data_IF_186491280840
#
_entry.id   IF_186491280840
#
_cell.length_a   1.000
_cell.length_b   1.000
_cell.length_c   1.000
_cell.angle_alpha   90.00
_cell.angle_beta   90.00
_cell.angle_gamma   90.00
#
_symmetry.space_group_name_H-M   'P 1'
#
loop_
_entity.id
_entity.type
_entity.pdbx_description
1 polymer ?
#
# COMPACT_ATOMS: atom_id res chain seq x y z
N UNK A 1 88.24 -1.00 -2.64
CA UNK A 1 88.15 -1.75 -3.92
C UNK A 1 86.67 -2.13 -4.10
N UNK A 2 85.68 -1.18 -5.41
CA UNK A 2 85.31 -1.44 -6.48
C UNK A 2 84.49 -2.50 -6.92
N UNK A 3 83.26 -2.32 -6.96
CA UNK A 3 82.38 -2.35 -8.06
C UNK A 3 81.68 -3.56 -8.29
N UNK A 4 80.17 -3.58 -7.97
CA UNK A 4 79.31 -4.59 -9.09
C UNK A 4 77.68 -4.39 -8.74
N UNK A 5 77.33 -3.48 -9.27
CA UNK A 5 75.70 -3.86 -9.93
C UNK A 5 75.44 -4.72 -10.99
N UNK A 6 74.61 -5.14 -11.29
CA UNK A 6 73.46 -4.89 -11.97
C UNK A 6 71.96 -4.68 -11.87
N UNK A 7 71.58 -3.96 -12.04
CA UNK A 7 70.30 -3.61 -13.05
C UNK A 7 69.06 -5.24 -13.41
N UNK A 8 68.34 -4.64 -13.83
CA UNK A 8 66.85 -5.34 -14.13
C UNK A 8 65.66 -5.46 -13.40
N UNK A 9 64.60 -4.79 -14.47
CA UNK A 9 63.28 -5.30 -14.02
C UNK A 9 62.64 -4.17 -13.28
N UNK A 10 62.36 -2.85 -13.73
CA UNK A 10 60.99 -2.55 -14.83
C UNK A 10 59.40 -2.73 -13.91
N UNK A 11 59.60 -1.70 -13.79
CA UNK A 11 57.91 -0.34 -13.35
C UNK A 11 56.84 -1.33 -13.57
N UNK A 12 55.70 -1.55 -12.07
CA UNK A 12 54.55 -1.63 -12.28
C UNK A 12 53.91 -0.38 -11.44
N UNK A 13 53.60 0.71 -11.42
CA UNK A 13 52.81 1.41 -10.99
C UNK A 13 50.99 0.88 -11.42
N UNK A 14 50.66 0.28 -10.18
CA UNK A 14 49.22 -0.10 -10.16
C UNK A 14 48.61 0.84 -9.24
N UNK A 15 48.26 2.01 -9.47
CA UNK A 15 47.18 3.03 -8.19
C UNK A 15 45.68 2.18 -8.66
N UNK A 16 45.09 1.10 -7.96
CA UNK A 16 43.83 0.97 -7.94
C UNK A 16 43.85 1.67 -7.39
N UNK A 17 42.60 2.92 -8.02
CA UNK A 17 41.84 3.65 -7.81
C UNK A 17 40.15 2.66 -7.45
N UNK A 18 39.87 2.72 -6.16
CA UNK A 18 38.95 2.11 -5.50
C UNK A 18 37.70 2.70 -6.14
N UNK A 19 37.10 2.99 -6.69
CA UNK A 19 36.06 3.50 -7.51
C UNK A 19 34.89 3.08 -6.53
N UNK A 20 34.68 3.74 -5.38
CA UNK A 20 33.31 3.81 -4.78
C UNK A 20 31.83 4.14 -5.49
N UNK A 21 31.79 2.58 -5.96
CA UNK A 21 30.06 2.82 -6.38
C UNK A 21 29.06 2.89 -5.06
N UNK A 22 28.99 3.66 -4.72
CA UNK A 22 28.16 4.14 -3.99
C UNK A 22 26.63 3.45 -4.58
N UNK A 23 26.45 2.49 -3.92
CA UNK A 23 24.86 1.97 -4.14
C UNK A 23 23.85 2.60 -3.32
N UNK A 24 23.35 3.37 -4.57
CA UNK A 24 22.17 4.22 -4.64
C UNK A 24 21.15 3.30 -3.74
N UNK A 25 20.73 3.23 -2.47
CA UNK A 25 19.81 2.72 -2.41
C UNK A 25 18.70 3.73 -2.91
N UNK A 26 17.36 2.66 -3.33
CA UNK A 26 16.09 3.73 -2.71
C UNK A 26 15.70 4.94 -2.13
N UNK A 27 16.00 5.85 -2.43
CA UNK A 27 15.72 6.72 -1.32
C UNK A 27 14.02 6.86 -1.86
N UNK A 28 13.39 6.52 -0.93
CA UNK A 28 11.99 6.34 -0.51
C UNK A 28 12.07 7.67 0.22
N UNK A 29 10.64 8.47 -0.72
CA UNK A 29 10.68 9.96 -0.49
C UNK A 29 10.46 10.51 1.01
N UNK A 30 11.15 11.19 1.92
CA UNK A 30 10.74 11.65 3.25
C UNK A 30 10.65 13.01 2.87
N UNK A 31 10.30 14.04 1.88
CA UNK A 31 10.05 15.30 1.44
C UNK A 31 9.79 15.50 0.01
N UNK A 32 9.03 16.43 -0.02
CA UNK A 32 8.31 16.66 -1.32
C UNK A 32 9.06 16.58 -2.43
N UNK A 33 9.88 16.59 -2.30
CA UNK A 33 11.25 17.11 -3.82
C UNK A 33 11.94 15.57 -3.96
N UNK A 34 11.92 14.52 -3.32
CA UNK A 34 12.27 13.09 -3.46
C UNK A 34 11.06 12.77 -3.73
N UNK A 35 9.58 12.66 -3.48
CA UNK A 35 8.61 12.46 -3.84
C UNK A 35 8.57 13.15 -5.45
N UNK A 36 8.54 14.12 -5.90
CA UNK A 36 8.51 14.81 -6.98
C UNK A 36 9.66 13.89 -8.31
N UNK A 37 10.78 13.71 -7.51
CA UNK A 37 11.83 12.91 -8.35
C UNK A 37 11.32 11.70 -8.65
N UNK A 38 10.95 11.00 -8.08
CA UNK A 38 10.21 9.57 -8.18
C UNK A 38 8.90 9.90 -8.87
N UNK A 39 8.43 10.66 -8.94
CA UNK A 39 7.29 11.17 -10.11
C UNK A 39 8.05 10.92 -11.44
N UNK A 40 8.72 11.65 -11.37
CA UNK A 40 9.99 11.91 -12.68
C UNK A 40 10.35 10.72 -13.28
N UNK A 41 10.89 10.47 -12.34
CA UNK A 41 11.96 8.81 -12.65
C UNK A 41 10.46 7.62 -13.25
N UNK A 42 9.47 8.03 -12.70
CA UNK A 42 8.50 6.79 -13.30
C UNK A 42 7.73 7.26 -14.62
N UNK A 43 7.90 8.39 -15.10
CA UNK A 43 7.07 9.35 -16.16
C UNK A 43 6.57 7.68 -17.47
N UNK A 44 7.68 7.28 -17.88
CA UNK A 44 7.40 6.13 -18.49
C UNK A 44 6.19 5.32 -18.12
N UNK A 45 6.49 4.60 -17.06
CA UNK A 45 5.75 3.76 -16.64
C UNK A 45 4.22 3.98 -16.04
N UNK A 46 4.21 5.24 -15.19
CA UNK A 46 3.08 5.97 -14.83
C UNK A 46 2.12 6.22 -16.44
N UNK A 47 2.65 6.61 -17.70
CA UNK A 47 2.46 6.81 -18.83
C UNK A 47 1.70 5.73 -20.00
N UNK A 48 2.20 4.18 -19.52
CA UNK A 48 2.30 3.00 -20.21
C UNK A 48 2.41 2.11 -19.19
N UNK A 49 0.97 1.95 -18.96
CA UNK A 49 0.78 1.50 -17.48
C UNK A 49 0.25 0.16 -17.93
N UNK A 50 -0.34 -1.51 -17.40
CA UNK A 50 -1.13 -1.85 -17.64
C UNK A 50 -2.77 -2.04 -16.56
N UNK A 51 -2.32 -1.06 -15.91
CA UNK A 51 -3.35 -0.76 -14.88
C UNK A 51 -4.81 0.03 -14.70
N UNK A 52 -4.62 0.60 -16.41
CA UNK A 52 -5.83 1.63 -17.26
C UNK A 52 -6.01 2.63 -16.10
N UNK A 53 -4.92 2.76 -15.39
CA UNK A 53 -4.85 4.47 -14.36
C UNK A 53 -3.27 4.26 -14.69
N UNK A 54 -2.81 5.96 -14.12
CA UNK A 54 -1.44 6.61 -14.31
C UNK A 54 -0.91 6.01 -12.74
N UNK A 55 -0.22 4.38 -13.02
CA UNK A 55 -0.41 4.30 -11.55
C UNK A 55 1.15 2.96 -11.75
N UNK A 56 1.80 2.66 -10.80
CA UNK A 56 3.19 2.09 -10.65
C UNK A 56 3.03 0.90 -9.34
N UNK A 57 3.19 -0.61 -9.45
CA UNK A 57 3.32 -1.05 -8.20
C UNK A 57 4.39 -1.83 -8.31
N UNK A 58 5.38 -1.78 -6.81
CA UNK A 58 6.25 -2.68 -6.68
C UNK A 58 6.02 -3.31 -5.50
N UNK A 59 6.52 -4.78 -5.61
CA UNK A 59 6.81 -5.32 -4.27
C UNK A 59 8.03 -5.78 -3.77
N UNK A 60 8.45 -5.79 -2.55
CA UNK A 60 9.33 -6.57 -1.87
C UNK A 60 8.94 -7.68 -0.61
N UNK A 61 10.29 -8.66 -0.98
CA UNK A 61 10.11 -9.68 -0.02
C UNK A 61 11.66 -9.77 0.60
N UNK A 62 11.86 -9.62 2.32
CA UNK A 62 13.04 -10.19 2.86
C UNK A 62 12.44 -11.46 3.34
N UNK A 63 13.48 -11.95 4.38
CA UNK A 63 13.38 -13.08 5.11
C UNK A 63 11.99 -13.09 5.83
N UNK A 64 11.83 -11.40 6.28
CA UNK A 64 11.26 -11.31 7.72
C UNK A 64 10.09 -10.25 7.64
N UNK A 65 10.65 -9.11 6.14
CA UNK A 65 9.48 -8.45 6.01
C UNK A 65 8.23 -8.65 4.54
N UNK A 66 7.71 -8.09 4.52
CA UNK A 66 6.79 -7.74 3.11
C UNK A 66 6.59 -6.26 2.98
N UNK A 67 6.88 -6.21 1.57
CA UNK A 67 6.34 -3.94 1.43
C UNK A 67 5.68 -4.57 -0.25
N UNK A 68 4.74 -3.21 -0.32
CA UNK A 68 4.12 -3.26 -1.27
C UNK A 68 3.88 -1.76 -1.27
N UNK A 69 4.51 -1.35 -2.41
CA UNK A 69 4.23 0.58 -2.94
C UNK A 69 3.47 0.60 -4.32
N UNK A 70 2.67 1.65 -3.93
CA UNK A 70 1.93 1.88 -5.96
C UNK A 70 2.10 4.00 -5.24
N UNK A 71 2.83 3.89 -6.46
CA UNK A 71 2.80 5.56 -6.74
C UNK A 71 1.94 6.01 -7.70
N UNK A 72 1.16 6.45 -7.82
CA UNK A 72 -0.07 7.04 -8.20
C UNK A 72 -0.47 8.66 -8.52
N UNK A 73 -0.61 9.25 -9.74
CA UNK A 73 -1.05 9.98 -10.26
C UNK A 73 -3.12 10.50 -9.38
N UNK A 74 -2.94 11.19 -8.84
CA UNK A 74 -4.80 11.44 -8.72
C UNK A 74 -4.57 12.69 -9.52
N UNK A 75 -5.74 12.92 -10.21
CA UNK A 75 -6.34 13.66 -10.70
C UNK A 75 -7.23 14.39 -10.05
N UNK A 76 -6.84 14.80 -8.92
CA UNK A 76 -7.37 15.66 -7.95
C UNK A 76 -6.13 16.90 -7.68
N UNK A 77 -6.59 18.14 -7.08
CA UNK A 77 -5.61 19.04 -6.71
C UNK A 77 -5.19 18.47 -5.54
N UNK A 78 -3.95 18.80 -5.33
CA UNK A 78 -3.14 18.47 -3.58
C UNK A 78 -4.28 19.17 -2.51
N UNK A 79 -4.54 20.20 -2.23
CA UNK A 79 -5.12 20.87 -1.39
C UNK A 79 -6.83 20.12 -0.59
N UNK A 80 -7.21 19.58 -2.21
CA UNK A 80 -8.14 18.58 -1.74
C UNK A 80 -7.97 17.52 -1.36
N UNK A 81 -6.92 16.80 -2.02
CA UNK A 81 -6.31 15.61 -1.99
C UNK A 81 -5.98 15.45 -0.21
N UNK A 82 -4.44 16.07 0.27
CA UNK A 82 -4.63 16.64 1.30
C UNK A 82 -5.65 16.79 2.44
N UNK A 83 -6.19 17.24 2.24
CA UNK A 83 -7.20 17.85 3.43
C UNK A 83 -7.67 16.73 3.99
N UNK A 84 -8.36 15.81 2.41
CA UNK A 84 -9.41 15.02 2.58
C UNK A 84 -8.64 13.50 3.57
N UNK A 85 -7.08 13.29 3.19
CA UNK A 85 -6.64 12.14 4.21
C UNK A 85 -5.77 12.74 4.93
N UNK A 86 -5.90 13.78 5.51
CA UNK A 86 -5.34 14.48 7.18
C UNK A 86 -7.11 13.97 7.88
N UNK A 87 -7.23 13.00 8.99
CA UNK A 87 -8.19 13.00 9.80
C UNK A 87 -7.95 11.14 10.10
N UNK A 88 -8.16 11.05 11.34
CA UNK A 88 -8.57 9.55 11.70
C UNK A 88 -9.97 8.82 11.38
N UNK A 89 -10.58 9.95 11.46
CA UNK A 89 -12.03 9.72 10.90
C UNK A 89 -12.31 8.96 9.95
N UNK A 90 -11.54 9.79 8.73
CA UNK A 90 -11.41 9.40 7.26
C UNK A 90 -10.80 8.15 6.74
N UNK A 91 -9.98 8.16 7.63
CA UNK A 91 -9.16 6.89 7.25
C UNK A 91 -10.23 5.25 7.41
N UNK A 92 -10.86 5.92 8.75
CA UNK A 92 -11.80 4.81 8.76
C UNK A 92 -13.06 4.22 7.79
N UNK A 93 -13.28 5.71 7.59
CA UNK A 93 -13.90 5.66 6.44
C UNK A 93 -13.68 5.25 5.05
N UNK A 94 -11.74 5.05 4.87
CA UNK A 94 -11.54 4.69 3.76
C UNK A 94 -11.14 3.06 3.86
N UNK A 95 -10.64 2.63 5.44
CA UNK A 95 -10.04 1.27 5.85
C UNK A 95 -11.33 0.15 5.39
N UNK A 96 -12.57 0.70 5.69
CA UNK A 96 -14.13 -0.23 5.91
C UNK A 96 -13.94 -0.46 4.31
N UNK A 97 -14.10 0.30 3.54
CA UNK A 97 -13.86 -0.21 1.97
C UNK A 97 -13.65 -1.84 1.99
N UNK A 98 -12.16 -2.18 2.52
CA UNK A 98 -11.58 -3.07 2.29
C UNK A 98 -12.90 -4.27 3.07
N UNK A 99 -12.51 -5.75 1.95
CA UNK A 99 -13.91 -6.23 2.16
C UNK A 99 -13.26 -7.78 3.67
N UNK A 100 -12.33 -7.21 4.00
CA UNK A 100 -11.82 -7.74 5.44
C UNK A 100 -11.98 -6.94 6.45
N UNK A 101 -12.12 -5.54 6.73
CA UNK A 101 -12.64 -4.89 8.02
C UNK A 101 -13.72 -4.67 7.90
N UNK A 102 -14.42 -5.29 9.52
CA UNK A 102 -15.78 -5.25 9.78
C UNK A 102 -16.25 -3.96 10.66
N UNK A 103 -15.23 -3.22 11.35
CA UNK A 103 -15.84 -2.19 11.71
C UNK A 103 -14.59 -1.09 11.80
N UNK A 104 -14.52 -0.08 11.74
CA UNK A 104 -13.79 1.23 12.10
C UNK A 104 -14.25 1.81 12.98
N UNK A 105 -13.33 2.54 14.21
CA UNK A 105 -13.46 4.11 14.57
C UNK A 105 -12.68 4.45 14.85
N UNK A 106 -11.82 5.68 15.00
CA UNK A 106 -11.52 6.69 14.93
C UNK A 106 -11.33 7.32 16.65
N UNK A 107 -10.71 6.85 17.88
CA UNK A 107 -10.57 7.19 18.71
C UNK A 107 -9.56 8.38 19.38
N UNK A 108 -9.71 9.40 19.66
CA UNK A 108 -8.74 10.48 20.12
C UNK A 108 -8.20 10.79 21.67
N UNK A 109 -7.29 10.29 22.19
CA UNK A 109 -7.17 10.68 22.95
C UNK A 109 -5.68 11.89 23.42
N UNK A 110 -5.72 12.68 24.41
CA UNK A 110 -4.50 13.73 24.23
C UNK A 110 -3.05 12.80 24.04
N UNK A 111 -2.70 11.55 24.42
CA UNK A 111 -1.67 11.24 23.95
C UNK A 111 -1.49 10.16 22.39
N UNK A 112 -2.58 9.92 22.09
CA UNK A 112 -2.58 9.69 20.69
C UNK A 112 -4.00 9.76 19.85
N UNK A 113 -3.86 9.56 18.77
CA UNK A 113 -5.30 8.90 18.00
C UNK A 113 -4.59 7.57 17.49
N UNK A 114 -5.93 7.15 17.44
CA UNK A 114 -5.61 4.91 17.36
C UNK A 114 -7.03 5.17 16.30
N UNK A 115 -6.88 4.37 15.82
CA UNK A 115 -7.73 3.53 14.51
C UNK A 115 -8.14 2.10 15.66
N UNK A 116 -9.42 1.45 15.83
CA UNK A 116 -10.03 0.60 16.81
C UNK A 116 -10.49 -0.33 15.78
N UNK A 117 -9.98 -1.22 14.65
CA UNK A 117 -10.35 -2.36 13.67
C UNK A 117 -10.36 -3.64 14.13
N UNK A 118 -11.89 -4.26 13.78
CA UNK A 118 -12.06 -5.31 13.55
C UNK A 118 -11.87 -6.32 11.72
N UNK A 119 -10.70 -7.04 12.06
CA UNK A 119 -10.54 -7.74 11.03
C UNK A 119 -10.84 -8.93 10.97
N UNK A 120 -12.17 -9.61 9.85
CA UNK A 120 -12.54 -10.62 9.95
C UNK A 120 -12.65 -11.04 7.98
N UNK A 121 -13.39 -12.34 7.88
CA UNK A 121 -13.28 -12.93 6.84
C UNK A 121 -14.03 -12.11 5.87
N UNK A 122 -13.66 -12.67 4.16
CA UNK A 122 -14.21 -11.83 3.11
C UNK A 122 -16.03 -12.05 3.36
N UNK A 123 -16.62 -12.57 4.05
CA UNK A 123 -18.04 -12.62 4.02
C UNK A 123 -18.99 -11.69 5.83
N UNK A 124 -19.63 -11.57 5.42
CA UNK A 124 -20.53 -11.06 6.86
C UNK A 124 -20.07 -11.94 8.01
N UNK A 125 -19.89 -11.25 9.25
CA UNK A 125 -18.86 -11.83 10.20
C UNK A 125 -19.90 -10.87 11.58
N UNK A 126 -19.60 -11.56 12.53
CA UNK A 126 -19.82 -10.81 13.84
C UNK A 126 -18.30 -10.33 14.55
N UNK A 127 -18.89 -9.12 14.95
CA UNK A 127 -17.86 -8.55 15.64
C UNK A 127 -16.72 -9.15 16.86
N UNK A 128 -17.25 -10.47 17.52
CA UNK A 128 -16.80 -11.15 18.96
C UNK A 128 -16.27 -12.11 18.12
N UNK A 129 -16.06 -12.26 16.67
CA UNK A 129 -15.24 -13.40 16.02
C UNK A 129 -14.22 -12.61 14.82
N UNK A 130 -14.26 -11.47 14.96
CA UNK A 130 -13.32 -11.11 14.45
C UNK A 130 -11.74 -10.69 15.37
N UNK A 131 -10.92 -10.19 14.49
CA UNK A 131 -9.47 -10.17 15.05
C UNK A 131 -9.69 -9.00 15.59
N UNK A 132 -9.55 -8.11 16.77
CA UNK A 132 -9.42 -6.93 17.12
C UNK A 132 -7.97 -6.20 16.40
N UNK A 133 -7.97 -4.80 16.04
CA UNK A 133 -6.64 -4.79 15.80
C UNK A 133 -6.62 -2.88 15.57
N UNK A 134 -5.44 -2.36 15.86
CA UNK A 134 -5.34 -0.99 16.06
C UNK A 134 -4.53 -0.65 15.62
N UNK A 135 -4.16 1.01 14.68
CA UNK A 135 -3.19 1.54 14.19
C UNK A 135 -2.97 2.72 14.98
N UNK A 136 -1.95 3.02 16.01
CA UNK A 136 -1.48 4.14 15.94
C UNK A 136 -1.92 5.58 14.50
N UNK A 137 -2.54 6.47 14.77
CA UNK A 137 -2.84 7.21 13.40
C UNK A 137 -1.47 8.45 13.68
N UNK A 138 -1.19 8.80 12.86
CA UNK A 138 -0.51 10.13 12.97
C UNK A 138 -0.08 11.12 11.70
N UNK A 139 -0.29 12.49 11.78
CA UNK A 139 0.22 13.15 10.67
C UNK A 139 1.89 13.50 11.13
N UNK A 140 2.62 13.21 9.85
CA UNK A 140 4.06 13.47 10.22
C UNK A 140 4.19 14.46 9.54
N UNK A 141 3.63 14.87 8.54
CA UNK A 141 4.04 16.32 8.11
C UNK A 141 2.97 16.83 7.55
N UNK A 142 2.95 17.88 7.38
CA UNK A 142 1.40 18.63 6.24
C UNK A 142 1.33 19.86 6.42
N UNK A 143 1.90 20.18 4.98
CA UNK A 143 2.37 21.84 4.38
C UNK A 143 1.19 22.11 3.08
N UNK A 144 1.25 23.16 2.62
CA UNK A 144 0.44 23.68 1.57
C UNK A 144 0.67 22.73 0.11
N UNK A 145 1.65 22.05 0.18
CA UNK A 145 2.11 20.97 -0.99
C UNK A 145 2.74 19.94 -0.82
N UNK A 146 2.74 19.40 0.71
CA UNK A 146 3.24 17.83 0.68
C UNK A 146 2.57 17.36 2.04
N UNK A 147 1.71 16.25 2.17
CA UNK A 147 1.41 15.75 2.96
C UNK A 147 2.03 14.33 3.61
N UNK A 148 2.25 13.62 4.56
CA UNK A 148 2.88 12.24 4.93
C UNK A 148 2.07 12.27 6.25
N UNK A 149 1.49 10.75 6.32
CA UNK A 149 0.18 10.13 6.60
C UNK A 149 1.06 8.81 7.31
N UNK A 150 0.89 8.32 8.51
CA UNK A 150 1.17 7.37 8.84
C UNK A 150 -0.02 6.64 9.89
N UNK A 151 -0.01 5.17 9.68
CA UNK A 151 -1.21 4.31 10.30
C UNK A 151 0.29 3.29 10.67
N UNK A 152 0.62 2.46 11.75
CA UNK A 152 1.41 1.92 12.24
C UNK A 152 0.47 0.90 13.97
N UNK A 153 0.99 -0.25 13.47
CA UNK A 153 0.45 -1.72 14.45
C UNK A 153 1.88 -2.08 14.84
N UNK A 154 2.29 -2.49 15.66
CA UNK A 154 3.37 -3.32 16.76
C UNK A 154 2.83 -4.40 16.19
N UNK A 155 1.59 -4.72 16.65
CA UNK A 155 1.11 -6.48 16.67
C UNK A 155 0.11 -7.07 15.69
N UNK A 156 -0.18 -8.05 14.98
CA UNK A 156 -1.10 -8.26 14.26
C UNK A 156 -1.17 -9.74 14.10
N UNK A 157 -2.19 -10.54 13.53
CA UNK A 157 -2.76 -11.77 13.45
C UNK A 157 -1.72 -12.66 12.38
N UNK A 158 -1.77 -14.15 13.38
CA UNK A 158 -1.23 -15.14 12.55
C UNK A 158 0.54 -14.85 12.73
N UNK A 159 0.76 -14.16 14.10
CA UNK A 159 2.29 -14.19 14.01
C UNK A 159 2.90 -13.28 12.62
N UNK A 160 2.25 -12.32 12.66
CA UNK A 160 2.76 -10.55 12.14
C UNK A 160 2.78 -9.76 12.67
N UNK A 161 3.54 -8.81 12.33
CA UNK A 161 4.19 -7.46 13.41
C UNK A 161 4.12 -6.52 12.72
N UNK A 162 4.63 -5.42 13.38
CA UNK A 162 5.10 -4.04 12.76
C UNK A 162 4.72 -3.80 11.59
N UNK A 163 3.03 -3.67 11.26
CA UNK A 163 2.46 -3.54 10.52
C UNK A 163 2.46 -1.28 10.04
N UNK A 164 2.78 -1.52 8.93
CA UNK A 164 2.41 0.32 8.41
C UNK A 164 2.01 0.43 7.33
N UNK A 165 0.74 1.56 7.10
CA UNK A 165 0.88 2.18 6.12
C UNK A 165 1.00 3.23 5.99
N UNK A 166 1.81 3.88 4.86
CA UNK A 166 2.48 5.51 4.93
C UNK A 166 1.93 5.65 3.28
N UNK A 167 1.22 6.87 3.58
CA UNK A 167 0.89 8.29 2.75
C UNK A 167 1.15 8.90 2.30
N UNK A 168 1.99 9.51 1.38
CA UNK A 168 2.38 10.52 0.95
C UNK A 168 1.64 11.27 -0.34
N UNK A 169 1.78 12.19 -0.30
CA UNK A 169 1.31 13.53 -1.30
C UNK A 169 1.51 14.43 -1.87
N UNK A 170 1.89 14.79 -2.99
CA UNK A 170 2.61 16.20 -3.28
C UNK A 170 1.71 16.88 -4.41
N UNK A 171 1.73 18.02 -4.31
CA UNK A 171 1.04 18.57 -5.60
C UNK A 171 2.17 18.68 -7.06
N UNK A 172 1.46 18.38 -7.92
CA UNK A 172 2.01 18.29 -9.21
C UNK A 172 1.85 19.24 -10.21
N UNK A 173 0.28 19.79 -9.79
CA UNK A 173 0.18 21.31 -11.04
C UNK A 173 -1.27 21.68 -10.09
N UNK A 174 -2.54 22.60 -10.67
CA UNK A 174 -3.36 22.68 -10.54
C UNK A 174 -4.69 22.06 -10.13
N UNK A 175 -4.41 20.97 -11.07
CA UNK A 175 -5.60 19.79 -11.05
C UNK A 175 -4.90 18.17 -10.39
N UNK A 176 -3.88 18.16 -10.38
CA UNK A 176 -3.32 17.07 -10.43
C UNK A 176 -2.17 16.99 -8.84
N UNK A 177 -2.14 15.72 -8.23
CA UNK A 177 -1.44 15.27 -7.09
C UNK A 177 -0.73 13.94 -7.55
N UNK A 178 0.21 13.12 -6.89
CA UNK A 178 1.13 12.34 -6.96
C UNK A 178 1.01 11.70 -5.65
N UNK A 179 0.52 10.88 -5.41
CA UNK A 179 0.36 9.88 -4.25
C UNK A 179 1.60 8.48 -4.30
N UNK A 180 1.80 8.06 -2.98
CA UNK A 180 2.67 7.58 -2.34
C UNK A 180 1.86 6.46 -1.45
N UNK A 181 1.51 5.17 -1.83
CA UNK A 181 1.33 4.55 -0.80
C UNK A 181 2.23 3.09 -0.24
N UNK A 182 3.21 2.95 0.66
CA UNK A 182 3.17 2.02 1.54
C UNK A 182 2.46 1.18 2.11
N UNK A 183 2.22 0.02 1.70
CA UNK A 183 1.88 -1.17 2.82
C UNK A 183 3.19 -2.13 3.32
N UNK A 184 3.34 -2.30 4.67
CA UNK A 184 4.63 -3.69 4.53
C UNK A 184 4.00 -3.99 6.20
N UNK A 185 4.34 -5.43 6.17
CA UNK A 185 4.19 -5.44 7.98
C UNK A 185 5.75 -6.86 7.89
N UNK A 186 6.51 -7.25 9.05
CA UNK A 186 7.20 -8.42 9.36
C UNK A 186 6.35 -9.30 9.58
N UNK A 187 7.08 -11.06 9.45
CA UNK A 187 6.56 -12.07 9.42
C UNK A 187 7.31 -13.00 10.25
N UNK A 188 7.44 -13.78 11.30
CA UNK A 188 8.14 -14.76 11.77
C UNK A 188 8.25 -16.32 11.02
N UNK A 189 9.17 -16.47 11.16
CA UNK A 189 8.96 -18.44 10.59
C UNK A 189 7.70 -19.01 10.77
N UNK A 190 7.01 -18.97 11.89
CA UNK A 190 5.27 -19.65 11.81
C UNK A 190 4.42 -18.71 10.78
N UNK A 191 4.44 -17.77 10.71
CA UNK A 191 3.47 -16.82 9.62
C UNK A 191 3.95 -16.95 8.46
N UNK A 192 5.25 -17.48 7.96
CA UNK A 192 5.58 -18.31 6.33
C UNK A 192 4.94 -19.40 6.04
N UNK A 193 5.49 -20.20 7.28
CA UNK A 193 5.09 -21.94 6.99
C UNK A 193 3.41 -22.06 7.11
N UNK A 194 2.21 -20.86 7.77
CA UNK A 194 1.01 -20.83 7.35
C UNK A 194 0.90 -20.28 6.29
N UNK A 195 1.14 -19.43 5.99
CA UNK A 195 1.38 -18.53 4.66
C UNK A 195 1.75 -19.52 3.65
N UNK A 196 2.76 -19.96 3.23
CA UNK A 196 2.96 -21.39 2.24
C UNK A 196 1.56 -22.56 2.20
N UNK A 197 1.42 -22.86 3.28
CA UNK A 197 0.45 -24.08 3.57
C UNK A 197 -0.87 -23.67 2.98
N UNK A 198 -1.81 -22.53 3.40
CA UNK A 198 -2.51 -21.36 2.98
C UNK A 198 -2.43 -21.52 0.87
N UNK A 199 -1.35 -21.00 0.88
CA UNK A 199 -0.65 -20.81 -0.83
C UNK A 199 -0.57 -22.22 -1.45
N UNK A 200 -0.68 -23.30 -0.46
CA UNK A 200 -0.60 -24.98 -1.06
C UNK A 200 -2.16 -25.29 -1.37
N UNK A 201 -3.10 -24.44 -0.88
CA UNK A 201 -4.25 -24.87 -1.19
C UNK A 201 -5.53 -23.88 -1.67
N UNK A 202 -6.06 -22.86 -0.27
CA UNK A 202 -7.45 -22.19 -0.92
C UNK A 202 -6.55 -21.05 -1.21
N UNK A 203 -5.20 -20.46 -1.62
CA UNK A 203 -4.47 -19.60 -1.89
C UNK A 203 -4.01 -19.51 -2.98
N UNK A 204 -3.74 -21.27 -3.19
CA UNK A 204 -2.89 -21.42 -5.04
C UNK A 204 -2.76 -20.74 -5.87
N UNK A 205 -4.77 -20.41 -6.64
CA UNK A 205 -4.84 -19.10 -7.45
C UNK A 205 -4.56 -17.86 -7.03
N UNK A 206 -4.47 -17.25 -6.26
CA UNK A 206 -4.15 -16.06 -5.35
C UNK A 206 -2.23 -15.24 -5.93
N UNK A 207 -3.01 -14.77 -7.60
CA UNK A 207 -1.84 -14.53 -7.85
C UNK A 207 -1.95 -12.44 -7.83
N UNK A 208 -0.71 -11.64 -7.48
CA UNK A 208 -0.45 -10.42 -7.82
C UNK A 208 -0.46 -9.94 -9.29
N UNK A 209 0.33 -8.84 -9.51
CA UNK A 209 0.29 -8.15 -10.28
C UNK A 209 1.17 -7.99 -11.71
N UNK A 210 2.50 -8.53 -10.52
CA UNK A 210 3.81 -8.00 -11.26
C UNK A 210 3.69 -9.37 -12.23
N UNK A 211 4.09 -9.05 -13.39
CA UNK A 211 4.27 -10.35 -14.87
C UNK A 211 6.24 -10.56 -13.94
N UNK A 212 5.87 -12.54 -13.49
CA UNK A 212 7.38 -12.35 -13.80
C UNK A 212 7.82 -13.86 -14.91
N UNK A 213 7.09 -14.23 -15.50
CA UNK A 213 7.43 -14.72 -16.84
C UNK A 213 6.30 -14.52 -18.04
N UNK A 214 6.14 -14.54 -19.48
CA UNK A 214 5.67 -14.93 -19.98
C UNK A 214 6.03 -16.61 -20.51
N UNK A 215 4.34 -17.27 -20.91
CA UNK A 215 4.23 -18.92 -20.93
C UNK A 215 4.59 -18.86 -22.46
N UNK A 216 4.57 -19.91 -23.01
CA UNK A 216 4.88 -20.07 -24.42
C UNK A 216 3.74 -19.94 -25.73
N UNK A 217 2.82 -19.25 -25.08
CA UNK A 217 1.81 -18.82 -25.54
C UNK A 217 1.91 -17.28 -25.69
N UNK A 218 2.67 -16.45 -25.05
CA UNK A 218 3.08 -15.09 -24.55
C UNK A 218 2.44 -14.64 -23.31
N UNK A 219 1.62 -15.54 -23.02
CA UNK A 219 0.39 -14.79 -21.97
C UNK A 219 1.39 -14.54 -20.93
N UNK A 220 1.36 -13.41 -20.15
CA UNK A 220 1.46 -13.16 -18.78
C UNK A 220 1.40 -14.23 -17.39
N UNK A 221 2.64 -14.36 -17.26
CA UNK A 221 2.85 -15.18 -15.83
C UNK A 221 3.21 -14.12 -14.53
N UNK A 222 1.76 -14.09 -13.97
CA UNK A 222 1.67 -13.30 -12.80
C UNK A 222 2.26 -13.80 -11.43
N UNK A 223 2.87 -13.34 -10.61
CA UNK A 223 3.48 -13.18 -9.58
C UNK A 223 2.89 -13.98 -8.41
N UNK A 224 2.96 -15.00 -7.53
CA UNK A 224 2.73 -15.89 -6.93
C UNK A 224 2.52 -15.70 -5.43
N UNK A 225 2.17 -16.20 -4.43
CA UNK A 225 3.73 -16.68 -3.38
C UNK A 225 2.88 -15.26 -2.23
N UNK A 226 3.60 -15.21 -1.60
CA UNK A 226 3.82 -14.11 -0.35
C UNK A 226 3.44 -12.38 -1.18
N UNK A 227 4.78 -12.37 -2.06
CA UNK A 227 4.62 -11.25 -2.90
C UNK A 227 3.12 -11.36 -3.70
N UNK A 228 2.75 -12.07 -4.34
CA UNK A 228 1.23 -11.87 -4.80
C UNK A 228 0.17 -11.51 -3.91
N UNK A 229 0.78 -12.22 -2.43
CA UNK A 229 -0.20 -11.47 -1.65
C UNK A 229 -0.54 -10.14 -1.04
N UNK A 230 0.97 -9.23 -0.65
CA UNK A 230 0.72 -8.09 -0.77
C UNK A 230 0.56 -7.59 -1.56
N UNK A 231 1.05 -7.59 -2.79
CA UNK A 231 0.23 -6.94 -4.29
C UNK A 231 -1.12 -6.53 -3.90
N UNK A 232 -1.76 -7.59 -4.15
CA UNK A 232 -3.30 -7.81 -3.92
C UNK A 232 -3.82 -6.88 -2.81
N UNK A 233 -3.36 -6.68 -1.37
CA UNK A 233 -3.41 -5.78 -0.60
C UNK A 233 -3.17 -4.31 -0.63
N UNK A 234 -1.75 -4.42 -1.14
CA UNK A 234 -1.43 -2.61 -1.76
C UNK A 234 -2.31 -1.88 -2.56
N UNK A 235 -2.92 -2.60 -3.38
CA UNK A 235 -3.43 -2.47 -4.53
C UNK A 235 -5.61 -2.13 -4.13
N UNK A 236 -5.85 -3.24 -2.88
CA UNK A 236 -6.83 -2.75 -2.59
C UNK A 236 -6.76 -1.60 -1.44
N UNK A 237 -6.07 -1.27 -0.49
CA UNK A 237 -5.83 -0.07 -0.19
C UNK A 237 -5.87 1.43 -1.17
N UNK A 238 -4.76 1.16 -1.85
CA UNK A 238 -4.92 2.43 -2.85
C UNK A 238 -6.40 2.28 -3.57
N UNK A 239 -7.11 1.30 -4.17
CA UNK A 239 -8.83 1.41 -4.71
C UNK A 239 -9.37 1.99 -3.85
N UNK A 240 -9.17 1.64 -2.79
CA UNK A 240 -10.00 2.41 -1.22
C UNK A 240 -9.79 4.03 -1.10
N UNK A 241 -8.91 4.37 -1.49
CA UNK A 241 -8.49 5.90 -1.20
C UNK A 241 -8.62 6.46 -2.32
N UNK A 242 -8.79 6.01 -3.69
CA UNK A 242 -9.03 6.34 -5.02
C UNK A 242 -10.75 6.61 -5.11
N UNK A 243 -11.38 5.67 -4.36
CA UNK A 243 -12.84 5.43 -4.57
C UNK A 243 -13.11 6.26 -3.25
N UNK A 244 -12.56 6.43 -2.33
CA UNK A 244 -13.17 7.74 -1.23
C UNK A 244 -12.79 9.47 -1.69
N UNK A 245 -11.69 9.67 -2.53
CA UNK A 245 -11.06 10.70 -3.09
C UNK A 245 -12.08 11.24 -3.83
N UNK A 246 -12.81 10.08 -4.70
CA UNK A 246 -13.46 10.41 -5.74
C UNK A 246 -14.94 10.30 -5.85
N UNK A 247 -15.56 10.16 -4.39
CA UNK A 247 -16.44 10.30 -4.01
C UNK A 247 -16.71 11.65 -2.91
N UNK A 248 -15.82 12.36 -3.10
CA UNK A 248 -15.80 13.81 -2.52
C UNK A 248 -16.64 14.57 -3.34
N UNK A 249 -16.56 14.54 -4.18
CA UNK A 249 -17.28 15.56 -5.50
C UNK A 249 -19.47 15.49 -5.25
N UNK A 250 -19.33 14.08 -4.87
CA UNK A 250 -21.03 13.87 -4.64
C UNK A 250 -21.30 14.72 -2.64
N UNK A 251 -22.75 14.97 -2.76
CA UNK A 251 -23.29 16.06 -2.13
C UNK A 251 -22.73 14.71 -0.77
N UNK A 252 -22.75 15.07 0.88
CA UNK A 252 -22.22 14.15 2.24
C UNK A 252 -23.10 13.12 1.61
N UNK A 253 -24.59 12.91 1.93
CA UNK A 253 -25.65 12.05 1.76
C UNK A 253 -25.30 10.86 1.06
N UNK A 254 -24.92 11.10 -0.07
CA UNK A 254 -24.39 9.89 -1.32
C UNK A 254 -23.01 9.80 -1.21
N UNK A 255 -22.13 10.21 -0.67
CA UNK A 255 -20.82 9.89 -0.46
C UNK A 255 -20.68 8.50 -0.20
N UNK A 256 -21.35 7.87 0.82
CA UNK A 256 -20.98 6.85 1.33
C UNK A 256 -21.48 5.37 0.16
N UNK A 257 -22.59 5.78 -0.25
CA UNK A 257 -23.14 4.92 -1.10
C UNK A 257 -22.05 4.87 -2.58
N UNK A 258 -21.96 5.84 -2.92
CA UNK A 258 -20.44 6.15 -3.78
C UNK A 258 -19.50 5.29 -3.84
N UNK A 259 -19.09 5.45 -2.73
CA UNK A 259 -17.52 5.01 -2.60
C UNK A 259 -17.47 3.50 -2.84
N UNK A 260 -18.92 2.78 -2.15
CA UNK A 260 -18.51 1.80 -1.75
C UNK A 260 -18.93 0.68 -3.56
N UNK A 261 -20.02 1.75 -4.28
CA UNK A 261 -19.91 0.84 -5.30
C UNK A 261 -18.56 1.28 -6.39
N UNK A 262 -17.62 2.19 -6.24
CA UNK A 262 -16.82 2.96 -7.02
C UNK A 262 -15.48 1.81 -6.37
N UNK A 263 -15.57 1.52 -4.99
CA UNK A 263 -14.92 0.31 -4.67
C UNK A 263 -14.41 -0.61 -5.44
N UNK A 264 -15.67 -1.53 -5.47
CA UNK A 264 -16.34 -2.98 -5.76
C UNK A 264 -16.23 -2.65 -7.63
N UNK A 265 -16.65 -1.63 -8.25
CA UNK A 265 -16.39 -1.61 -9.42
C UNK A 265 -14.72 -1.09 -10.03
N UNK A 266 -13.72 -0.69 -8.85
CA UNK A 266 -12.26 -1.04 -9.29
C UNK A 266 -11.51 -2.10 -8.84
N UNK A 267 -12.09 -2.54 -8.04
CA UNK A 267 -11.28 -4.27 -8.05
C UNK A 267 -11.88 -5.39 -8.57
N UNK A 268 -13.13 -5.03 -10.14
CA UNK A 268 -13.62 -6.20 -10.58
C UNK A 268 -13.00 -5.52 -12.29
N UNK A 269 -12.18 -4.20 -11.89
CA UNK A 269 -11.49 -4.16 -13.50
C UNK A 269 -9.89 -4.87 -13.12
N UNK A 270 -9.68 -5.92 -12.20
CA UNK A 270 -8.65 -6.90 -12.17
C UNK A 270 -9.45 -8.25 -11.29
N UNK A 271 -9.82 -8.57 -12.24
CA UNK A 271 -10.70 -10.23 -11.61
C UNK A 271 -9.72 -10.91 -11.10
N UNK A 272 -8.63 -11.36 -12.03
CA UNK A 272 -8.00 -12.38 -11.79
C UNK A 272 -7.15 -12.00 -10.42
N UNK A 273 -7.07 -10.61 -10.21
CA UNK A 273 -6.17 -11.03 -9.04
C UNK A 273 -7.05 -10.60 -7.73
N UNK A 274 -8.36 -9.36 -7.99
CA UNK A 274 -8.91 -9.09 -6.37
C UNK A 274 -9.77 -9.99 -6.86
N UNK A 275 -10.89 -9.98 -7.51
CA UNK A 275 -12.64 -10.66 -7.77
C UNK A 275 -12.56 -11.23 -6.21
N UNK A 276 -13.74 -11.42 -5.74
CA UNK A 276 -13.38 -12.27 -4.03
C UNK A 276 -15.12 -12.46 -4.02
N UNK A 277 -16.04 -11.08 -4.44
CA UNK A 277 -17.55 -11.29 -4.06
C UNK A 277 -18.12 -10.48 -5.04
N UNK A 278 -19.26 -11.26 -5.35
CA UNK A 278 -19.95 -10.48 -6.63
C UNK A 278 -20.80 -9.27 -5.48
N UNK A 279 -21.14 -8.24 -6.55
CA UNK A 279 -21.87 -6.96 -6.12
C UNK A 279 -22.49 -6.90 -5.29
N UNK A 280 -23.60 -7.27 -4.86
CA UNK A 280 -24.68 -7.40 -4.25
C UNK A 280 -24.23 -7.84 -2.87
N UNK A 281 -23.57 -8.86 -3.00
CA UNK A 281 -22.96 -9.22 -1.86
C UNK A 281 -22.35 -8.66 -0.72
N UNK A 282 -21.27 -8.01 -1.43
CA UNK A 282 -20.19 -6.94 -1.18
C UNK A 282 -20.85 -5.86 -0.73
N UNK A 283 -22.02 -4.80 -1.56
CA UNK A 283 -22.62 -4.31 -1.05
C UNK A 283 -23.60 -4.39 0.03
N UNK A 284 -24.22 -5.21 0.11
CA UNK A 284 -25.04 -5.79 1.70
C UNK A 284 -24.38 -5.91 2.79
N UNK A 285 -23.20 -6.50 2.59
CA UNK A 285 -22.22 -6.80 3.74
C UNK A 285 -21.58 -5.25 4.21
N UNK A 286 -21.77 -4.38 3.28
CA UNK A 286 -20.70 -3.31 3.51
C UNK A 286 -21.78 -2.17 4.12
N UNK A 287 -23.08 -2.33 3.36
CA UNK A 287 -24.19 -1.23 3.93
C UNK A 287 -24.56 -2.37 5.82
N UNK A 288 -24.52 -3.02 5.72
CA UNK A 288 -24.47 -3.66 7.24
C UNK A 288 -23.83 -3.35 8.28
N UNK A 289 -22.19 -3.49 7.95
CA UNK A 289 -20.92 -3.06 8.61
C UNK A 289 -20.68 -1.89 9.07
N UNK A 290 -20.86 -1.12 7.97
CA UNK A 290 -21.23 0.78 8.18
C UNK A 290 -22.25 0.78 9.23
N UNK A 291 -23.69 0.48 8.84
CA UNK A 291 -24.51 0.76 9.68
C UNK A 291 -24.35 0.36 11.45
N UNK A 292 -23.90 -0.68 11.50
CA UNK A 292 -23.53 -0.92 13.32
C UNK A 292 -22.25 0.11 13.52
N UNK A 293 -21.35 0.15 12.67
CA UNK A 293 -20.70 1.11 13.15
C UNK A 293 -20.98 2.33 13.61
N UNK A 294 -21.91 2.51 13.04
CA UNK A 294 -22.60 4.08 13.09
C UNK A 294 -23.55 4.28 14.24
N UNK A 295 -24.44 3.45 14.44
CA UNK A 295 -25.30 2.93 15.88
C UNK A 295 -24.42 2.74 16.74
N UNK A 296 -23.12 2.23 16.83
CA UNK A 296 -22.54 2.08 18.34
C UNK A 296 -22.18 3.54 18.46
N UNK A 297 -21.71 4.88 17.73
CA UNK A 297 -21.14 5.82 17.76
C UNK A 297 -22.09 7.08 18.32
N UNK A 298 -23.49 6.51 18.45
CA UNK A 298 -24.83 7.22 18.89
C UNK A 298 -25.19 7.01 20.82
N UNK A 299 -23.94 6.00 21.25
CA UNK A 299 -24.32 5.56 22.54
C UNK A 299 -23.47 5.92 23.44
N UNK A 300 -21.62 6.48 22.95
CA UNK A 300 -21.23 7.04 23.51
C UNK A 300 -21.05 8.39 23.80
#
# INVERSE_FOLDING_TARGET
MRRSLPAGGLQWLGATLLLALLLMAPAYAQDPQSLKARHAALAEQLSDTPFQRPLHLESRQTEDTLQGDIYAVIEQPYALVGTALQGSTHWCDILILHLNVKSCRASSSPSAEVLHLHIGRKFEQALADAYPFEFTYRVATATPEFLQVRLDAEDGPLGTSRYRIKLEAVALDERRSFLHLSYSYAYGMAARVATQAYLATLGRNKVGFSIVARDAAGQPVYIGGMRGLIERNTMRYYLAIEAYLSALAEPPAARLEKRLNLWHSAVEQYPTQLHELEREQYLTMKRQEIHRQQADTTVE
#
